data_IF_503713813788
#
_entry.id   IF_503713813788
#
_cell.length_a   1.000
_cell.length_b   1.000
_cell.length_c   1.000
_cell.angle_alpha   90.00
_cell.angle_beta   90.00
_cell.angle_gamma   90.00
#
_symmetry.space_group_name_H-M   'P 1'
#
loop_
_entity.id
_entity.type
_entity.pdbx_description
1 polymer ?
#
# COMPACT_ATOMS: atom_id res chain seq x y z
N UNK A 1 19.44 15.09 5.06
CA UNK A 1 18.77 14.31 4.07
C UNK A 1 17.80 13.34 4.82
N UNK A 2 16.50 13.70 3.95
CA UNK A 2 15.88 12.81 4.01
C UNK A 2 15.17 11.84 4.66
N UNK A 3 14.69 10.80 5.01
CA UNK A 3 14.15 9.34 4.85
C UNK A 3 12.86 8.82 4.51
N UNK A 4 13.32 8.31 3.68
CA UNK A 4 11.53 7.48 3.02
C UNK A 4 11.59 6.17 3.45
N UNK A 5 11.17 5.45 4.00
CA UNK A 5 10.22 4.37 4.29
C UNK A 5 9.19 3.43 3.17
N UNK A 6 9.33 2.77 2.31
CA UNK A 6 8.19 2.44 1.54
C UNK A 6 7.58 0.56 1.99
N UNK A 7 6.69 0.63 2.12
CA UNK A 7 5.76 -0.41 2.66
C UNK A 7 5.43 -1.07 1.02
N UNK A 8 5.79 -2.47 1.04
CA UNK A 8 4.88 -2.92 -0.15
C UNK A 8 4.68 -4.06 0.17
N UNK A 9 3.92 -4.51 -0.88
CA UNK A 9 3.56 -5.98 -0.64
C UNK A 9 1.95 -6.21 -1.66
N UNK A 10 1.74 -7.34 -1.58
CA UNK A 10 0.51 -7.32 -2.30
C UNK A 10 -1.17 -6.68 -1.66
N UNK A 11 -2.13 -6.46 -2.19
CA UNK A 11 -3.32 -6.48 -2.07
C UNK A 11 -3.79 -7.16 -0.84
N UNK A 12 -4.27 -6.36 0.46
CA UNK A 12 -4.69 -7.14 1.36
C UNK A 12 -3.57 -7.69 2.35
N UNK A 13 -2.27 -7.82 2.19
CA UNK A 13 -1.10 -7.69 3.11
C UNK A 13 -1.08 -6.91 4.67
N UNK A 14 -1.82 -5.50 4.39
CA UNK A 14 -1.74 -4.83 5.64
C UNK A 14 -1.00 -3.55 5.68
N UNK A 15 -0.56 -3.47 4.23
CA UNK A 15 0.69 -2.21 4.07
C UNK A 15 -0.30 -0.42 4.83
N UNK A 16 -1.17 -0.14 4.57
CA UNK A 16 -1.69 0.80 5.11
C UNK A 16 -1.57 0.67 6.32
N UNK A 17 -2.27 -0.01 7.02
CA UNK A 17 -2.22 -0.27 8.77
C UNK A 17 -0.84 0.20 9.09
N UNK A 18 0.60 -0.65 8.61
CA UNK A 18 1.53 -0.55 9.34
C UNK A 18 1.92 0.37 8.44
N UNK A 19 1.99 0.86 7.55
CA UNK A 19 2.43 2.57 7.08
C UNK A 19 2.11 3.72 8.12
N UNK A 20 0.93 3.42 8.20
CA UNK A 20 0.39 4.61 8.86
C UNK A 20 0.93 4.18 10.82
N UNK A 21 1.08 3.16 11.10
CA UNK A 21 2.01 2.91 12.30
C UNK A 21 3.28 3.41 12.77
N UNK A 22 3.96 3.23 11.03
CA UNK A 22 4.76 3.42 11.43
C UNK A 22 5.58 5.33 11.23
N UNK A 23 4.61 5.59 10.31
CA UNK A 23 4.71 7.02 10.36
C UNK A 23 4.43 7.59 11.73
N UNK A 24 3.35 7.39 12.20
CA UNK A 24 3.07 8.12 13.66
C UNK A 24 4.01 7.41 14.81
N UNK A 25 4.80 6.24 14.66
CA UNK A 25 5.89 6.51 15.56
C UNK A 25 7.48 7.19 15.38
N UNK A 26 7.59 7.51 14.00
CA UNK A 26 8.24 7.78 13.65
C UNK A 26 8.22 9.37 13.70
N UNK A 27 6.96 10.32 13.83
CA UNK A 27 6.62 11.31 13.24
C UNK A 27 7.44 11.51 11.57
N UNK A 28 6.90 10.94 11.03
CA UNK A 28 6.97 10.84 9.34
C UNK A 28 5.18 11.22 8.84
N UNK A 29 5.68 12.07 7.70
CA UNK A 29 4.35 11.57 6.82
C UNK A 29 4.19 10.56 6.16
N UNK A 30 2.61 9.92 6.26
CA UNK A 30 2.39 8.69 5.86
C UNK A 30 1.98 8.97 4.21
N UNK A 31 1.30 8.42 3.05
CA UNK A 31 1.45 8.45 2.25
C UNK A 31 0.84 7.66 1.87
N UNK A 32 -0.59 7.34 1.05
CA UNK A 32 -1.81 5.87 0.89
C UNK A 32 -1.08 5.93 -0.80
N UNK A 33 -0.95 5.01 -1.19
CA UNK A 33 -1.20 5.11 -2.91
C UNK A 33 -2.55 4.94 -3.46
N UNK A 34 -3.60 4.45 -2.51
CA UNK A 34 -4.88 4.74 -2.55
C UNK A 34 -5.55 6.31 -2.81
N UNK A 35 -4.62 6.86 -2.05
CA UNK A 35 -4.90 8.36 -2.08
C UNK A 35 -4.51 9.10 -3.26
N UNK A 36 -3.40 8.62 -3.61
CA UNK A 36 -2.60 9.18 -5.04
C UNK A 36 -3.28 8.85 -5.87
N UNK A 37 -4.25 7.62 -6.57
CA UNK A 37 -4.67 7.23 -7.15
C UNK A 37 -6.61 7.56 -7.58
N UNK A 38 -6.79 7.68 -6.33
CA UNK A 38 -8.46 7.53 -5.72
C UNK A 38 -8.46 8.96 -5.44
N UNK A 39 -8.97 10.18 -6.02
CA UNK A 39 -9.68 11.54 -5.21
C UNK A 39 -10.69 11.25 -4.21
N UNK A 40 -10.99 12.14 -3.69
CA UNK A 40 -12.04 11.65 -2.26
C UNK A 40 -12.96 12.33 -2.75
N UNK A 41 -13.58 12.68 -4.15
CA UNK A 41 -14.41 13.53 -4.41
C UNK A 41 -15.86 12.90 -5.23
N UNK A 42 -15.60 12.11 -4.91
CA UNK A 42 -17.45 10.86 -5.21
C UNK A 42 -17.65 10.37 -4.05
N UNK A 43 -18.66 10.94 -3.42
CA UNK A 43 -19.56 10.04 -2.53
C UNK A 43 -20.13 8.92 -2.09
N UNK A 44 -20.27 8.50 -3.53
CA UNK A 44 -21.06 7.75 -4.19
C UNK A 44 -19.96 6.40 -3.95
N UNK A 45 -18.74 6.00 -5.08
CA UNK A 45 -17.99 5.31 -4.79
C UNK A 45 -16.66 6.12 -5.48
N UNK A 46 -15.70 5.40 -4.25
CA UNK A 46 -14.67 6.70 -4.52
C UNK A 46 -13.31 6.19 -5.67
N UNK A 47 -13.48 5.13 -6.03
CA UNK A 47 -13.10 4.13 -7.22
C UNK A 47 -13.43 4.55 -8.72
N UNK A 48 -14.50 5.54 -8.83
CA UNK A 48 -15.04 5.34 -9.90
C UNK A 48 -14.14 6.19 -10.80
N UNK A 49 -13.07 7.09 -10.56
CA UNK A 49 -12.87 8.09 -10.88
C UNK A 49 -11.10 8.20 -11.03
N UNK A 50 -9.95 6.94 -11.12
CA UNK A 50 -8.74 7.19 -11.02
C UNK A 50 -8.17 8.09 -11.58
N UNK A 51 -6.86 8.48 -10.89
CA UNK A 51 -5.86 9.45 -11.66
C UNK A 51 -4.87 8.53 -12.34
N UNK A 52 -4.36 9.22 -13.95
CA UNK A 52 -3.50 8.24 -14.46
C UNK A 52 -2.27 8.34 -13.65
N UNK A 53 -1.77 6.96 -14.07
CA UNK A 53 0.13 7.10 -13.30
C UNK A 53 0.75 8.19 -13.33
N UNK A 54 0.76 9.35 -13.92
CA UNK A 54 1.75 10.07 -14.07
C UNK A 54 1.62 10.79 -13.38
N UNK A 55 0.27 10.76 -13.53
CA UNK A 55 -0.40 12.00 -12.23
C UNK A 55 -0.69 11.64 -11.30
N UNK A 56 -0.44 10.61 -10.55
CA UNK A 56 0.08 10.25 -8.80
C UNK A 56 1.32 9.94 -8.43
N UNK A 57 2.41 9.74 -9.63
CA UNK A 57 3.61 10.22 -9.95
C UNK A 57 4.15 11.27 -9.02
N UNK A 58 3.47 12.74 -10.05
CA UNK A 58 3.30 13.91 -9.68
C UNK A 58 3.23 14.26 -8.35
N UNK A 59 2.11 13.42 -7.87
CA UNK A 59 1.12 14.10 -6.73
C UNK A 59 2.50 13.49 -5.56
N UNK A 60 2.96 12.17 -5.67
CA UNK A 60 3.57 11.85 -5.17
C UNK A 60 5.21 12.25 -4.60
N UNK A 61 6.08 12.87 -6.00
CA UNK A 61 6.75 13.31 -6.33
C UNK A 61 6.50 14.80 -5.31
N UNK A 62 5.52 16.03 -5.68
CA UNK A 62 5.41 16.97 -4.62
C UNK A 62 5.34 16.73 -3.46
N UNK A 63 4.73 15.61 -2.80
CA UNK A 63 4.58 15.11 -0.97
C UNK A 63 5.94 14.65 -0.43
N UNK A 64 7.24 14.23 -1.62
CA UNK A 64 7.92 13.81 -0.97
C UNK A 64 9.14 15.48 -1.11
N UNK A 65 9.44 16.58 -1.73
CA UNK A 65 9.73 17.10 -1.27
C UNK A 65 9.12 18.29 -0.57
N UNK A 66 7.40 17.91 -0.07
CA UNK A 66 7.24 19.28 1.07
C UNK A 66 7.81 17.94 2.55
N UNK A 67 7.65 16.74 2.38
CA UNK A 67 8.04 15.69 3.30
C UNK A 67 9.08 15.25 3.30
N UNK A 68 10.19 15.38 3.84
CA UNK A 68 11.38 14.78 3.48
C UNK A 68 11.78 13.61 3.99
N UNK A 69 10.68 13.11 5.16
CA UNK A 69 10.65 12.24 5.81
C UNK A 69 9.18 11.20 5.58
N UNK A 70 9.47 10.44 5.32
CA UNK A 70 8.19 10.00 5.29
C UNK A 70 7.69 8.26 4.60
N UNK A 71 6.52 7.92 4.77
CA UNK A 71 6.49 6.06 4.51
C UNK A 71 5.06 6.41 3.83
N UNK A 72 5.50 5.59 2.88
CA UNK A 72 5.05 5.53 1.64
C UNK A 72 4.34 3.83 1.26
N UNK A 73 2.78 3.58 1.48
CA UNK A 73 2.28 2.41 1.25
C UNK A 73 1.97 2.46 -0.37
N UNK A 74 2.23 1.38 -1.03
CA UNK A 74 2.17 0.76 -1.75
C UNK A 74 2.08 -0.37 -2.21
N UNK A 75 1.46 -1.36 -3.72
CA UNK A 75 2.14 -2.72 -3.84
C UNK A 75 3.49 -2.76 -4.40
N UNK A 76 3.64 -2.03 -4.88
CA UNK A 76 5.04 -1.29 -5.66
C UNK A 76 5.77 -0.06 -5.02
N UNK A 77 7.19 0.20 -4.88
CA UNK A 77 7.47 1.77 -4.99
C UNK A 77 8.38 2.50 -6.40
N UNK A 78 8.09 1.64 -7.17
CA UNK A 78 8.60 2.07 -8.92
C UNK A 78 7.44 3.12 -9.16
N UNK A 79 7.71 3.66 -8.41
CA UNK A 79 7.15 5.62 -9.13
C UNK A 79 8.36 6.50 -9.58
N UNK A 80 8.85 5.74 -10.57
CA UNK A 80 9.56 7.27 -10.97
C UNK A 80 11.11 6.68 -10.50
N UNK A 81 12.08 6.81 -11.65
CA UNK A 81 13.75 6.60 -10.88
C UNK A 81 14.00 7.64 -9.59
N UNK A 82 13.74 9.20 -9.95
CA UNK A 82 13.86 9.61 -8.70
C UNK A 82 13.40 9.38 -6.92
N UNK A 83 12.14 8.63 -6.71
CA UNK A 83 11.92 8.25 -5.74
C UNK A 83 12.89 6.95 -5.32
N UNK A 84 13.55 5.99 -5.49
CA UNK A 84 14.76 4.75 -5.21
C UNK A 84 15.33 4.76 -4.36
N UNK A 85 16.59 6.34 -4.65
CA UNK A 85 17.29 6.73 -4.10
C UNK A 85 17.05 7.09 -2.92
N UNK A 86 15.56 7.48 -2.38
CA UNK A 86 15.14 8.38 -1.49
C UNK A 86 14.66 6.90 -0.41
N UNK A 87 14.17 5.87 -0.74
CA UNK A 87 14.00 5.10 0.11
C UNK A 87 15.10 4.42 1.09
N UNK A 88 15.03 4.80 2.16
CA UNK A 88 16.06 3.95 3.19
C UNK A 88 16.05 2.58 3.97
N UNK A 89 14.23 2.55 3.68
CA UNK A 89 14.22 1.20 4.00
C UNK A 89 12.73 0.60 2.83
N UNK A 90 12.79 -0.79 2.86
CA UNK A 90 11.89 -1.22 2.26
C UNK A 90 11.44 -2.20 2.85
N UNK A 91 10.36 -2.07 3.31
CA UNK A 91 9.25 -3.17 4.29
C UNK A 91 8.09 -4.21 3.44
N UNK A 92 8.52 -5.38 2.90
CA UNK A 92 7.83 -6.40 2.06
C UNK A 92 7.03 -7.02 3.34
N UNK A 93 6.07 -6.73 3.00
CA UNK A 93 5.05 -7.52 3.72
C UNK A 93 4.25 -8.86 2.77
N UNK A 94 4.51 -9.77 3.65
CA UNK A 94 3.96 -11.37 2.68
C UNK A 94 2.66 -11.37 3.80
N UNK A 95 1.59 -12.15 3.01
CA UNK A 95 0.32 -12.84 3.70
C UNK A 95 0.02 -13.93 2.74
N UNK A 96 -0.57 -14.95 3.14
CA UNK A 96 -1.32 -16.20 2.22
C UNK A 96 -2.51 -15.46 1.17
N UNK A 97 -2.58 -16.18 0.51
CA UNK A 97 -3.27 -15.34 -1.08
C UNK A 97 -5.03 -15.43 -0.24
N UNK A 98 -5.20 -16.61 0.05
CA UNK A 98 -6.75 -16.69 1.23
C UNK A 98 -6.68 -15.76 1.85
N UNK A 99 -6.41 -15.29 2.45
CA UNK A 99 -6.44 -14.15 3.93
C UNK A 99 -6.26 -13.23 3.16
N UNK A 100 -5.68 -12.60 2.38
CA UNK A 100 -5.27 -11.30 1.79
C UNK A 100 -6.45 -11.27 1.49
N UNK A 101 -7.53 -12.08 0.82
CA UNK A 101 -8.43 -12.02 -0.14
C UNK A 101 -9.76 -11.50 0.25
N UNK A 102 -9.73 -12.86 1.55
CA UNK A 102 -10.36 -12.46 2.55
C UNK A 102 -11.05 -11.11 3.36
N UNK A 103 -9.70 -10.46 3.79
CA UNK A 103 -9.65 -8.97 4.08
C UNK A 103 -10.06 -7.95 3.14
N UNK A 104 -9.48 -8.30 1.98
CA UNK A 104 -10.43 -7.14 0.54
C UNK A 104 -11.60 -7.70 0.55
N UNK A 105 -11.99 -8.72 0.56
CA UNK A 105 -13.78 -9.05 0.60
C UNK A 105 -14.26 -8.26 1.73
N UNK A 106 -13.93 -8.66 2.57
CA UNK A 106 -14.42 -8.01 4.66
C UNK A 106 -14.22 -6.38 3.97
N UNK A 107 -13.66 -5.98 4.41
CA UNK A 107 -13.19 -4.61 3.99
C UNK A 107 -14.24 -4.17 2.86
N UNK A 108 -14.46 -4.25 1.84
CA UNK A 108 -15.41 -4.10 1.09
C UNK A 108 -16.95 -4.20 1.40
N UNK A 109 -17.17 -5.00 2.07
CA UNK A 109 -18.58 -5.36 2.75
C UNK A 109 -18.68 -4.43 3.83
N UNK A 110 -17.48 -4.21 4.64
CA UNK A 110 -18.44 -3.07 5.45
C UNK A 110 -17.98 -1.51 5.14
N UNK A 111 -17.69 -1.32 3.54
CA UNK A 111 -17.57 0.01 3.55
C UNK A 111 -18.64 0.45 2.60
N UNK A 112 -19.33 -0.85 1.80
CA UNK A 112 -20.18 -0.33 1.23
C UNK A 112 -21.23 -1.86 1.06
N UNK A 113 -21.08 -2.79 1.98
CA UNK A 113 -22.53 -3.26 2.69
C UNK A 113 -23.35 -4.14 1.24
N UNK A 114 -24.59 -4.12 0.98
CA UNK A 114 -25.40 -5.15 0.18
C UNK A 114 -25.25 -4.76 -1.42
N UNK A 115 -24.99 -3.18 -1.46
CA UNK A 115 -24.38 -2.75 -2.56
C UNK A 115 -23.07 -3.27 -3.65
N UNK A 116 -22.45 -4.22 -2.86
CA UNK A 116 -21.39 -5.03 -3.66
C UNK A 116 -21.60 -6.62 -3.68
N UNK A 117 -23.05 -7.10 -3.43
CA UNK A 117 -23.38 -8.20 -3.24
C UNK A 117 -24.37 -8.23 -4.48
N UNK A 118 -24.53 -9.68 -5.09
CA UNK A 118 -25.30 -9.39 -6.19
C UNK A 118 -26.87 -8.82 -6.73
N UNK A 119 -26.91 -7.94 -7.68
CA UNK A 119 -28.16 -6.84 -7.57
C UNK A 119 -27.51 -5.64 -6.98
N UNK A 120 -26.66 -5.87 -6.04
CA UNK A 120 -25.89 -4.46 -6.15
C UNK A 120 -25.26 -3.40 -6.96
N UNK A 121 -25.17 -2.08 -7.14
CA UNK A 121 -24.78 -1.34 -8.14
C UNK A 121 -23.17 -1.24 -8.36
N UNK A 122 -22.49 -2.00 -6.90
CA UNK A 122 -21.04 -1.61 -6.97
C UNK A 122 -20.58 -3.40 -7.32
N UNK A 123 -21.80 -4.35 -7.43
CA UNK A 123 -21.33 -5.70 -7.76
C UNK A 123 -20.49 -6.02 -8.71
N UNK A 124 -20.24 -5.44 -9.72
CA UNK A 124 -19.70 -5.95 -11.00
C UNK A 124 -18.25 -5.53 -10.86
N UNK A 125 -18.46 -4.18 -10.56
CA UNK A 125 -17.32 -3.49 -10.07
C UNK A 125 -16.18 -3.84 -8.95
N UNK A 126 -16.69 -4.49 -8.00
CA UNK A 126 -15.97 -4.76 -6.88
C UNK A 126 -15.68 -6.07 -7.22
N UNK A 127 -16.38 -7.41 -7.63
CA UNK A 127 -15.98 -8.50 -8.42
C UNK A 127 -14.61 -8.67 -9.54
N UNK A 128 -14.84 -7.55 -10.29
CA UNK A 128 -13.87 -7.27 -11.37
C UNK A 128 -12.23 -6.66 -10.69
N UNK A 129 -12.60 -5.92 -9.41
CA UNK A 129 -11.06 -5.35 -8.90
C UNK A 129 -10.53 -6.68 -7.87
N UNK A 130 -11.64 -8.07 -7.48
CA UNK A 130 -11.46 -8.94 -6.78
C UNK A 130 -10.79 -9.86 -7.57
N UNK A 131 -11.10 -10.10 -8.83
CA UNK A 131 -10.60 -10.84 -10.01
C UNK A 131 -9.26 -10.53 -10.35
N UNK A 132 -9.09 -9.32 -10.37
CA UNK A 132 -7.35 -8.32 -10.64
C UNK A 132 -6.39 -8.38 -9.38
N UNK A 133 -7.08 -8.30 -8.52
CA UNK A 133 -6.19 -8.28 -7.37
C UNK A 133 -6.00 -10.38 -7.01
N UNK A 134 -6.77 -10.90 -7.28
CA UNK A 134 -6.50 -12.60 -7.24
C UNK A 134 -5.49 -12.91 -8.32
N UNK A 135 -5.35 -12.56 -9.65
CA UNK A 135 -4.07 -12.68 -10.58
C UNK A 135 -3.07 -12.18 -10.15
N UNK A 136 -2.90 -11.36 -9.33
CA UNK A 136 -1.46 -10.79 -8.79
C UNK A 136 -0.54 -11.90 -7.97
N UNK A 137 0.66 -11.97 -8.43
CA UNK A 137 1.70 -13.09 -7.76
C UNK A 137 2.62 -12.47 -6.99
N UNK A 138 2.97 -12.92 -6.34
CA UNK A 138 4.40 -12.79 -5.20
C UNK A 138 5.62 -12.51 -6.55
N UNK A 139 5.36 -13.21 -7.18
CA UNK A 139 6.51 -12.24 -8.03
C UNK A 139 6.61 -11.04 -8.39
N UNK A 140 5.95 -10.94 -9.02
CA UNK A 140 5.51 -9.28 -9.26
C UNK A 140 5.98 -8.28 -8.42
N UNK A 141 5.99 -8.38 -7.14
CA UNK A 141 6.31 -7.46 -5.79
C UNK A 141 7.99 -8.06 -5.80
N UNK A 142 8.21 -9.55 -5.50
CA UNK A 142 9.27 -10.21 -5.55
C UNK A 142 10.26 -9.69 -6.43
N UNK A 143 10.17 -9.42 -8.02
CA UNK A 143 11.28 -9.36 -8.93
C UNK A 143 11.76 -7.77 -8.56
N UNK A 144 10.33 -6.47 -8.48
CA UNK A 144 10.74 -5.44 -8.12
C UNK A 144 12.27 -4.95 -6.76
N UNK A 145 11.69 -6.41 -5.73
CA UNK A 145 12.13 -5.95 -4.23
C UNK A 145 13.48 -6.48 -4.50
N UNK A 146 13.73 -7.45 -5.43
CA UNK A 146 15.50 -7.94 -5.59
C UNK A 146 16.57 -7.19 -6.52
N UNK A 147 15.46 -5.89 -7.41
CA UNK A 147 16.07 -4.72 -7.85
C UNK A 147 16.63 -3.52 -6.86
N UNK A 148 16.62 -3.42 -5.72
CA UNK A 148 16.64 -2.60 -5.38
C UNK A 148 17.99 -2.98 -4.75
N UNK A 149 18.54 -1.59 -4.23
CA UNK A 149 19.97 -1.67 -3.52
C UNK A 149 20.03 -1.01 -1.54
N UNK A 150 18.62 -0.85 -1.87
CA UNK A 150 18.27 -0.56 0.06
C UNK A 150 17.89 -1.99 1.02
N UNK A 151 18.37 -1.54 2.04
CA UNK A 151 18.06 -2.85 2.96
C UNK A 151 16.26 -2.81 2.76
N UNK A 152 16.09 -4.50 2.43
CA UNK A 152 14.54 -5.00 2.57
C UNK A 152 14.21 -5.76 4.21
N UNK A 153 13.05 -5.53 4.83
CA UNK A 153 12.66 -6.07 5.67
C UNK A 153 11.74 -6.68 5.67
N UNK A 154 11.81 -8.24 5.30
CA UNK A 154 10.38 -9.03 5.70
C UNK A 154 9.73 -9.06 6.46
N UNK A 155 8.34 -9.18 6.51
CA UNK A 155 7.69 -8.78 7.83
C UNK A 155 6.28 -10.02 7.36
N UNK A 156 6.30 -10.64 8.40
CA UNK A 156 4.64 -11.72 8.52
C UNK A 156 3.50 -10.74 8.23
N UNK A 157 2.82 -10.70 7.54
CA UNK A 157 1.46 -9.93 7.55
C UNK A 157 0.49 -10.83 7.73
N UNK A 158 0.50 -11.98 8.80
CA UNK A 158 -0.59 -12.75 9.36
C UNK A 158 -0.45 -12.31 10.94
N UNK A 159 0.03 -11.51 11.46
CA UNK A 159 0.72 -11.17 12.61
C UNK A 159 -0.18 -10.26 12.91
N UNK A 160 -0.37 -9.75 14.47
CA UNK A 160 -0.93 -8.97 14.40
C UNK A 160 -0.28 -7.27 14.52
N UNK A 161 -0.71 -6.33 14.35
CA UNK A 161 -0.16 -5.41 13.66
C UNK A 161 1.11 -4.46 14.28
N UNK A 162 0.39 -4.60 15.97
CA UNK A 162 1.85 -4.03 17.23
C UNK A 162 2.95 -5.42 16.82
N UNK A 163 2.77 -6.48 16.80
CA UNK A 163 3.82 -6.89 16.55
C UNK A 163 4.82 -6.96 15.51
N UNK A 164 4.32 -6.82 14.51
CA UNK A 164 4.70 -6.07 12.86
C UNK A 164 5.49 -5.29 13.10
N UNK A 165 5.09 -4.01 13.33
CA UNK A 165 5.48 -2.81 13.81
C UNK A 165 6.47 -3.11 14.39
N UNK A 166 6.47 -3.67 15.96
CA UNK A 166 8.04 -3.66 17.19
C UNK A 166 8.73 -4.39 15.80
N UNK A 167 8.87 -5.66 15.42
CA UNK A 167 9.56 -6.62 14.84
C UNK A 167 10.34 -5.58 13.35
N UNK A 168 9.87 -4.58 12.65
CA UNK A 168 10.29 -4.27 11.80
C UNK A 168 11.00 -2.72 12.31
N UNK A 169 10.56 -2.11 13.42
CA UNK A 169 11.18 -1.19 14.01
C UNK A 169 12.84 -1.51 14.71
N UNK A 170 12.73 -2.85 15.37
CA UNK A 170 13.90 -3.10 15.82
C UNK A 170 14.99 -3.71 14.26
N UNK A 171 14.80 -3.94 13.59
CA UNK A 171 15.47 -4.28 12.16
C UNK A 171 15.63 -2.77 12.31
N UNK A 172 14.91 -1.68 11.81
CA UNK A 172 15.84 -0.38 11.28
C UNK A 172 16.53 0.36 12.36
N UNK A 173 17.77 0.43 11.97
CA UNK A 173 18.83 1.63 12.85
C UNK A 173 18.21 2.99 12.46
N UNK A 174 17.62 3.62 12.77
CA UNK A 174 16.68 4.71 12.61
C UNK A 174 16.79 5.78 13.98
#
# INVERSE_FOLDING_TARGET
>A
MGAGIMVCGLNGSGKSTLGKALAEKLGFHFIDNEDLFFPKTNPNYRYAAPRTREAAERLLAEEVKIHENFVFAAVRGDYGAELLPLYRYVVLLEAPKELRLQRIKNRSFQRFGTRMLPGGDLYEMENAFFEMVSTRTEQYVEEWVRSLDCPVIRADGTKPAEEILLSVMAQMKI
#
